data_IF_439607469060
#
_entry.id   IF_439607469060
#
_cell.length_a   1.000
_cell.length_b   1.000
_cell.length_c   1.000
_cell.angle_alpha   90.00
_cell.angle_beta   90.00
_cell.angle_gamma   90.00
#
_symmetry.space_group_name_H-M   'P 1'
#
loop_
_entity.id
_entity.type
_entity.pdbx_description
1 polymer ?
#
# COMPACT_ATOMS: atom_id res chain seq x y z
N UNK A 1 9.99 6.65 -21.80
CA UNK A 1 9.74 7.27 -20.58
C UNK A 1 8.77 6.10 -19.31
N UNK A 2 9.68 5.73 -19.02
CA UNK A 2 8.69 4.96 -17.43
C UNK A 2 7.91 5.89 -16.75
N UNK A 3 7.02 5.37 -16.33
CA UNK A 3 5.44 6.39 -15.69
C UNK A 3 5.86 5.44 -14.01
N UNK A 4 5.78 6.28 -13.54
CA UNK A 4 6.33 5.90 -12.43
C UNK A 4 4.83 6.54 -11.48
N UNK A 5 3.94 4.82 -10.76
CA UNK A 5 2.72 5.24 -10.19
C UNK A 5 3.96 5.30 -8.63
N UNK A 6 2.58 5.93 -7.88
CA UNK A 6 2.52 6.73 -6.42
C UNK A 6 1.84 5.77 -6.14
N UNK A 7 2.38 5.19 -4.96
CA UNK A 7 0.99 4.39 -4.03
C UNK A 7 1.14 4.79 -2.61
N UNK A 8 -0.14 4.70 -1.72
CA UNK A 8 -0.31 5.41 -0.79
C UNK A 8 -1.59 4.64 0.36
N UNK A 9 -1.20 4.60 1.42
CA UNK A 9 -2.26 4.61 2.16
C UNK A 9 -3.47 5.64 2.12
N UNK A 10 -4.50 5.41 1.99
CA UNK A 10 -5.73 6.32 2.14
C UNK A 10 -6.39 6.28 3.36
N UNK A 11 -7.05 7.55 3.87
CA UNK A 11 -8.08 7.39 5.03
C UNK A 11 -8.92 6.41 5.53
N UNK A 12 -9.51 6.22 4.42
CA UNK A 12 -11.05 4.99 4.70
C UNK A 12 -10.87 4.31 3.96
N UNK A 13 -11.58 2.81 3.84
CA UNK A 13 -11.84 1.57 2.98
C UNK A 13 -12.24 2.29 2.16
N UNK A 14 -12.15 1.24 1.19
CA UNK A 14 -12.68 0.93 -0.32
C UNK A 14 -13.95 0.63 -0.05
N UNK A 15 -15.25 1.18 -0.51
CA UNK A 15 -16.57 1.03 -0.54
C UNK A 15 -16.77 -0.53 -1.20
N UNK A 16 -17.79 -1.13 -1.21
CA UNK A 16 -18.25 -2.27 -1.53
C UNK A 16 -18.70 -2.15 -3.18
N UNK A 17 -18.67 -0.91 -3.63
CA UNK A 17 -18.55 -0.79 -4.93
C UNK A 17 -17.93 -0.43 -5.98
N UNK A 18 -16.13 -0.61 -5.24
CA UNK A 18 -14.94 -1.02 -5.65
C UNK A 18 -14.45 1.24 -5.50
N UNK A 19 -15.17 2.17 -5.53
CA UNK A 19 -14.92 3.16 -6.05
C UNK A 19 -13.84 3.82 -4.99
N UNK A 20 -12.75 4.08 -5.54
CA UNK A 20 -11.21 4.17 -5.28
C UNK A 20 -11.23 5.87 -4.90
N UNK A 21 -12.16 6.24 -5.16
CA UNK A 21 -11.90 7.75 -4.80
C UNK A 21 -13.13 8.34 -3.32
N UNK A 22 -13.48 7.27 -3.11
CA UNK A 22 -14.33 7.13 -1.80
C UNK A 22 -13.12 6.85 -0.62
N UNK A 23 -12.30 6.66 -1.03
CA UNK A 23 -11.47 5.98 0.07
C UNK A 23 -10.63 7.66 0.92
N UNK A 24 -11.03 8.79 0.16
CA UNK A 24 -10.62 9.91 0.88
C UNK A 24 -9.33 10.47 0.51
N UNK A 25 -8.53 11.11 0.89
CA UNK A 25 -6.85 11.46 1.05
C UNK A 25 -6.40 10.74 1.82
N UNK A 26 -4.72 11.23 1.63
CA UNK A 26 -4.07 10.28 2.08
C UNK A 26 -4.16 9.96 4.07
N UNK A 27 -3.43 8.72 4.86
CA UNK A 27 -3.44 8.46 5.83
C UNK A 27 -2.68 10.05 6.44
N UNK A 28 -3.20 11.23 6.82
CA UNK A 28 -2.43 11.72 7.24
C UNK A 28 -3.24 12.44 9.06
N UNK A 29 -2.78 11.79 10.11
CA UNK A 29 -3.52 12.31 11.44
C UNK A 29 -2.64 13.64 12.03
N UNK A 30 -1.59 13.58 11.46
CA UNK A 30 -0.87 15.24 11.84
C UNK A 30 -1.11 16.04 10.71
N UNK A 31 -2.09 16.26 9.61
CA UNK A 31 -2.62 17.20 8.78
C UNK A 31 -1.10 17.64 8.54
N UNK A 32 -0.47 17.35 7.95
CA UNK A 32 0.85 17.53 7.10
C UNK A 32 0.78 18.16 5.82
N UNK A 33 -0.29 17.80 5.10
CA UNK A 33 -0.50 18.20 3.24
C UNK A 33 0.01 17.44 2.67
N UNK A 34 -0.10 17.84 1.15
CA UNK A 34 0.75 17.47 0.04
C UNK A 34 1.30 17.98 -0.27
N UNK A 35 1.62 19.34 0.49
CA UNK A 35 2.70 20.31 -0.09
C UNK A 35 3.88 21.17 0.84
N UNK A 36 4.93 21.04 0.91
CA UNK A 36 6.00 20.32 -0.20
C UNK A 36 6.00 19.03 -0.37
N UNK A 37 6.25 18.38 -1.29
CA UNK A 37 6.57 16.52 -1.31
C UNK A 37 6.73 16.34 0.00
N UNK A 38 7.14 14.80 -0.30
CA UNK A 38 7.64 14.26 0.99
C UNK A 38 9.24 14.27 0.52
N UNK A 39 9.90 14.40 1.64
CA UNK A 39 11.11 14.42 1.62
C UNK A 39 11.84 13.58 2.72
N UNK A 40 12.39 12.27 1.81
CA UNK A 40 13.23 11.24 2.37
C UNK A 40 14.09 10.84 2.99
N UNK A 41 14.79 12.25 3.14
CA UNK A 41 15.91 12.79 4.10
C UNK A 41 15.34 12.84 5.62
N UNK A 42 14.01 12.92 5.19
CA UNK A 42 13.18 13.70 6.48
C UNK A 42 11.78 12.46 6.94
N UNK A 43 11.76 11.50 6.88
CA UNK A 43 10.54 10.87 6.56
C UNK A 43 9.63 10.88 7.55
N UNK A 44 9.72 11.41 9.02
CA UNK A 44 9.39 11.78 9.67
C UNK A 44 8.11 13.01 9.78
N UNK A 45 8.66 13.68 8.52
CA UNK A 45 7.68 14.93 8.25
C UNK A 45 6.45 14.59 7.14
N UNK A 46 6.86 13.52 6.48
CA UNK A 46 5.84 13.18 5.55
C UNK A 46 4.55 12.48 6.22
N UNK A 47 3.46 12.80 5.53
CA UNK A 47 2.34 11.87 5.98
C UNK A 47 2.52 10.50 6.25
N UNK A 48 1.70 9.97 7.17
CA UNK A 48 2.21 8.51 7.53
C UNK A 48 1.71 7.74 6.13
N UNK A 49 0.54 8.18 5.30
CA UNK A 49 0.16 7.06 4.11
C UNK A 49 0.91 7.13 3.35
N UNK A 50 1.89 8.14 2.99
CA UNK A 50 2.49 8.22 2.16
C UNK A 50 3.97 7.52 1.71
N UNK A 51 3.72 6.64 1.48
CA UNK A 51 4.29 5.10 1.16
C UNK A 51 5.50 5.53 -0.26
N UNK A 52 4.99 5.54 -1.20
CA UNK A 52 6.06 6.13 -2.25
C UNK A 52 7.14 7.37 -1.88
N UNK A 53 6.53 8.54 -1.64
CA UNK A 53 7.06 9.83 -0.85
C UNK A 53 8.49 9.57 0.45
N UNK A 54 8.35 8.30 1.00
CA UNK A 54 9.20 7.73 2.18
C UNK A 54 9.73 6.64 1.17
N UNK A 55 9.53 5.97 0.44
CA UNK A 55 10.19 4.61 0.15
C UNK A 55 10.32 4.61 -1.52
N UNK A 56 10.18 5.46 -2.37
CA UNK A 56 9.92 5.26 -3.71
C UNK A 56 8.97 4.57 -4.49
N UNK A 57 8.15 5.04 -5.21
CA UNK A 57 7.34 4.88 -6.39
C UNK A 57 7.22 3.42 -7.23
N UNK A 58 6.38 3.21 -7.56
CA UNK A 58 6.67 1.66 -8.29
C UNK A 58 7.00 1.95 -9.50
N UNK A 59 8.47 1.24 -9.98
CA UNK A 59 9.11 1.51 -11.77
C UNK A 59 9.16 -0.22 -11.66
N UNK A 60 8.52 -0.13 -12.76
CA UNK A 60 8.50 -2.09 -13.75
C UNK A 60 8.77 -1.29 -14.69
N UNK A 61 9.58 -1.89 -15.92
CA UNK A 61 9.37 -2.09 -17.11
C UNK A 61 8.46 -3.29 -17.52
N UNK A 62 8.46 -4.29 -17.20
CA UNK A 62 7.97 -5.53 -17.41
C UNK A 62 6.18 -5.81 -16.90
N UNK A 63 6.23 -4.88 -16.04
CA UNK A 63 4.91 -4.54 -15.17
C UNK A 63 4.69 -5.70 -13.79
N UNK A 64 5.89 -5.89 -13.09
CA UNK A 64 5.85 -6.91 -11.80
C UNK A 64 6.79 -5.99 -11.41
N UNK A 65 6.09 -5.55 -10.07
CA UNK A 65 7.12 -5.13 -8.97
C UNK A 65 7.09 -5.59 -7.54
N UNK A 66 7.90 -5.73 -7.17
CA UNK A 66 8.13 -6.26 -5.87
C UNK A 66 9.57 -5.60 -5.00
N UNK A 67 9.27 -4.72 -3.91
CA UNK A 67 9.76 -4.51 -2.49
C UNK A 67 9.36 -4.62 -1.56
N UNK A 68 10.69 -4.31 -0.45
CA UNK A 68 10.51 -4.33 0.58
C UNK A 68 11.07 -3.43 1.55
N UNK A 69 10.67 -2.90 2.41
CA UNK A 69 11.07 -1.86 3.66
C UNK A 69 10.26 -1.78 4.92
N UNK A 70 10.86 -1.32 5.54
CA UNK A 70 10.54 -0.78 7.24
C UNK A 70 9.95 0.14 6.82
N UNK A 71 8.55 0.86 7.60
CA UNK A 71 8.26 2.02 7.30
C UNK A 71 7.62 1.67 9.11
N UNK A 72 8.39 3.08 10.06
CA UNK A 72 8.23 3.77 10.86
C UNK A 72 6.99 4.46 11.64
N UNK A 73 6.36 4.29 10.95
CA UNK A 73 5.16 5.68 10.94
C UNK A 73 3.50 5.17 11.03
N UNK A 74 3.90 3.75 10.18
CA UNK A 74 2.50 3.26 10.23
C UNK A 74 2.17 2.36 11.37
N UNK A 75 1.02 2.25 11.75
CA UNK A 75 0.88 0.97 12.66
C UNK A 75 -0.03 -0.01 12.64
N UNK A 76 0.25 -1.26 13.22
CA UNK A 76 -0.61 -2.08 13.23
C UNK A 76 -1.26 -2.72 14.50
N UNK A 77 -1.29 -1.53 15.16
CA UNK A 77 -1.82 -1.80 16.89
C UNK A 77 -3.11 -0.59 16.37
N UNK A 78 -4.27 -1.42 17.27
CA UNK A 78 -5.75 -0.88 16.89
C UNK A 78 -5.93 0.26 17.93
N UNK A 79 -6.64 1.26 17.75
CA UNK A 79 -6.70 2.79 17.92
C UNK A 79 -5.73 3.80 17.80
N UNK A 80 -4.78 2.98 17.26
CA UNK A 80 -3.26 4.21 17.34
C UNK A 80 -4.03 5.14 16.39
N UNK A 81 -3.72 6.51 15.88
CA UNK A 81 -4.01 7.23 15.10
C UNK A 81 -3.55 6.80 13.52
N UNK A 82 -2.36 6.19 13.56
CA UNK A 82 -1.33 5.75 12.57
C UNK A 82 -1.76 4.04 12.18
N UNK A 83 -2.97 3.65 12.80
CA UNK A 83 -3.94 2.58 12.72
C UNK A 83 -4.08 2.05 10.79
N UNK A 84 -3.29 1.43 10.21
CA UNK A 84 -4.06 1.27 8.62
C UNK A 84 -4.60 0.25 8.55
N UNK A 85 -5.23 -1.08 9.51
CA UNK A 85 -5.57 -2.17 9.19
C UNK A 85 -6.95 -1.95 9.50
N UNK A 86 -7.54 -0.72 9.35
CA UNK A 86 -9.08 -0.86 8.54
C UNK A 86 -9.13 0.75 7.48
N UNK A 87 -8.12 0.25 6.70
CA UNK A 87 -7.68 1.33 5.45
C UNK A 87 -7.68 1.10 4.61
N UNK A 88 -7.36 1.57 3.27
CA UNK A 88 -7.19 0.82 1.84
C UNK A 88 -5.40 1.64 1.48
N UNK A 89 -4.95 0.57 0.37
CA UNK A 89 -4.04 1.35 -0.09
C UNK A 89 -4.32 1.72 -1.69
N UNK A 90 -4.09 2.76 -2.01
CA UNK A 90 -4.52 3.36 -3.47
C UNK A 90 -3.30 3.52 -3.89
N UNK A 91 -3.39 2.91 -5.64
CA UNK A 91 -2.26 3.32 -7.14
C UNK A 91 -2.52 4.70 -7.62
N UNK A 92 -2.12 5.34 -8.00
CA UNK A 92 -1.95 6.64 -8.67
C UNK A 92 -1.15 6.38 -10.12
N UNK A 93 -1.73 7.00 -11.40
CA UNK A 93 -0.61 7.65 -12.13
C UNK A 93 -0.33 8.82 -12.19
N UNK A 94 0.71 9.25 -12.49
CA UNK A 94 1.46 10.79 -12.30
C UNK A 94 0.48 11.68 -12.11
N UNK A 95 -0.66 11.81 -12.87
CA UNK A 95 -1.66 13.21 -12.58
C UNK A 95 -2.64 12.64 -11.70
N UNK A 96 -2.32 11.93 -10.76
CA UNK A 96 -2.84 11.50 -9.27
C UNK A 96 -3.95 10.23 -9.70
N UNK A 97 -4.74 10.23 -11.14
CA UNK A 97 -5.47 9.44 -11.11
C UNK A 97 -5.78 8.02 -10.17
N UNK A 98 -6.80 7.94 -9.79
CA UNK A 98 -6.45 5.98 -8.49
C UNK A 98 -6.81 5.25 -10.16
N UNK A 99 -6.18 4.49 -9.92
CA UNK A 99 -6.22 3.36 -11.13
C UNK A 99 -6.56 1.89 -10.29
N UNK A 100 -6.08 1.64 -9.06
CA UNK A 100 -6.66 0.28 -8.71
C UNK A 100 -6.94 1.13 -7.05
N UNK A 101 -7.36 0.34 -6.03
CA UNK A 101 -7.40 0.60 -4.73
C UNK A 101 -7.22 -0.90 -4.40
N UNK A 102 -7.12 -1.06 -2.79
CA UNK A 102 -7.65 -2.21 -1.94
C UNK A 102 -7.63 -1.85 -0.55
N UNK A 103 -8.21 -3.07 0.19
CA UNK A 103 -8.52 -2.82 1.63
C UNK A 103 -7.32 -4.01 2.26
N UNK A 104 -7.13 -3.36 3.50
CA UNK A 104 -6.17 -4.34 3.94
C UNK A 104 -6.98 -5.32 5.26
N UNK A 105 -6.70 -6.54 5.25
CA UNK A 105 -7.36 -7.44 6.52
C UNK A 105 -6.33 -8.12 6.62
N UNK A 106 -6.99 -8.52 8.24
CA UNK A 106 -5.98 -9.43 9.19
C UNK A 106 -5.74 -10.50 8.19
N UNK A 107 -4.57 -10.74 8.34
CA UNK A 107 -4.08 -12.28 8.19
C UNK A 107 -3.65 -13.05 9.29
N UNK A 108 -3.97 -14.59 9.43
CA UNK A 108 -3.95 -15.38 10.48
C UNK A 108 -3.06 -16.10 9.63
N UNK A 109 -1.67 -16.41 10.79
CA UNK A 109 -0.46 -17.24 10.31
C UNK A 109 -1.21 -18.73 9.58
N UNK A 110 -2.03 -19.14 10.27
CA UNK A 110 -2.82 -19.88 9.41
C UNK A 110 -3.43 -19.95 7.32
N UNK A 111 -3.01 -18.68 7.41
CA UNK A 111 -3.67 -18.43 5.62
C UNK A 111 -2.37 -19.04 4.84
N UNK A 112 -0.98 -17.85 5.53
CA UNK A 112 0.19 -18.24 5.40
C UNK A 112 0.75 -19.41 5.30
N UNK A 113 0.36 -20.39 5.96
CA UNK A 113 0.72 -21.67 6.03
C UNK A 113 0.01 -22.73 4.91
N UNK A 114 -1.78 -22.28 4.66
CA UNK A 114 -2.25 -23.09 3.54
C UNK A 114 -1.95 -22.45 1.90
N UNK A 115 -1.62 -20.97 1.59
CA UNK A 115 -0.31 -21.14 1.23
C UNK A 115 0.52 -21.34 0.43
N UNK A 116 1.18 -21.72 1.39
CA UNK A 116 2.49 -22.18 1.28
C UNK A 116 2.55 -23.85 0.76
N UNK A 117 1.48 -24.41 1.63
CA UNK A 117 0.78 -25.82 1.30
C UNK A 117 0.03 -26.03 -0.33
N UNK A 118 -0.50 -25.12 -0.72
CA UNK A 118 -1.22 -25.03 -2.34
C UNK A 118 0.03 -25.00 -3.22
N UNK A 119 1.09 -24.30 -3.21
CA UNK A 119 2.22 -24.00 -4.03
C UNK A 119 3.09 -25.38 -3.90
N UNK A 120 3.20 -25.79 -2.92
CA UNK A 120 3.77 -27.03 -3.09
C UNK A 120 3.46 -28.44 -3.60
N UNK A 121 2.03 -28.55 -3.18
CA UNK A 121 1.22 -29.59 -3.38
C UNK A 121 0.91 -29.01 -5.39
N UNK A 122 1.21 -27.83 -5.88
CA UNK A 122 0.74 -27.77 -7.09
C UNK A 122 2.38 -27.95 -8.19
N UNK A 123 3.15 -28.32 -7.62
CA UNK A 123 4.59 -28.71 -7.73
C UNK A 123 4.80 -30.21 -7.91
N UNK A 124 4.01 -31.00 -7.18
CA UNK A 124 4.08 -32.59 -7.45
C UNK A 124 3.06 -33.18 -8.97
N UNK A 125 2.89 -32.23 -9.77
CA UNK A 125 1.93 -32.94 -10.86
C UNK A 125 2.61 -32.30 -12.49
N UNK A 126 3.97 -31.77 -12.25
CA UNK A 126 4.77 -31.56 -13.21
C UNK A 126 5.82 -33.13 -13.59
N UNK A 127 5.58 -33.84 -13.06
CA UNK A 127 5.77 -35.42 -13.89
C UNK A 127 5.51 -35.82 -15.37
N UNK A 128 6.38 -34.76 -16.04
CA UNK A 128 6.59 -35.19 -17.57
C UNK A 128 7.08 -34.36 -18.44
#
# INVERSE_FOLDING_TARGET
MHCGMDYHIHDNPVPKDGNCYATGGHLDPYKRGDQPPCNTTVPQTCQVGDISGKHGPVWTADGNFEVLYRDFFLSNVEDTIAFFGNRSVVVHLPDNKRINCGNFHLVSDGEEKKKKKKKEEAKEDQGC
#
